data_IF_431596577009
#
_entry.id   IF_431596577009
#
_cell.length_a   1.000
_cell.length_b   1.000
_cell.length_c   1.000
_cell.angle_alpha   90.00
_cell.angle_beta   90.00
_cell.angle_gamma   90.00
#
_symmetry.space_group_name_H-M   'P 1'
#
loop_
_entity.id
_entity.type
_entity.pdbx_description
1 polymer ?
#
# COMPACT_ATOMS: atom_id res chain seq x y z
N UNK A 1 1.15 -23.12 11.77
CA UNK A 1 1.23 -22.95 10.27
C UNK A 1 2.06 -21.91 10.02
N UNK A 2 3.07 -22.71 8.40
CA UNK A 2 3.76 -21.74 8.60
C UNK A 2 3.07 -20.80 7.24
N UNK A 3 3.70 -19.13 6.94
CA UNK A 3 3.03 -18.64 6.06
C UNK A 3 2.75 -19.14 4.62
N UNK A 4 4.49 -19.40 4.32
CA UNK A 4 4.19 -20.28 3.17
C UNK A 4 2.68 -21.50 2.85
N UNK A 5 2.57 -22.31 3.77
CA UNK A 5 1.83 -23.65 3.81
C UNK A 5 0.37 -22.09 3.45
N UNK A 6 0.04 -21.24 4.28
CA UNK A 6 -1.13 -20.15 4.10
C UNK A 6 -1.12 -19.99 2.62
N UNK A 7 -0.09 -19.71 2.08
CA UNK A 7 -0.06 -18.79 1.20
C UNK A 7 -0.25 -19.70 0.11
N UNK A 8 0.29 -21.05 -0.18
CA UNK A 8 0.53 -21.56 -0.79
C UNK A 8 -1.24 -22.58 -1.61
N UNK A 9 -1.70 -22.65 0.13
CA UNK A 9 -3.07 -22.91 -0.11
C UNK A 9 -4.51 -21.94 -0.25
N UNK A 10 -3.99 -20.97 -0.22
CA UNK A 10 -4.86 -19.68 -0.59
C UNK A 10 -5.10 -19.70 -2.15
N UNK A 11 -3.23 -20.01 -3.06
CA UNK A 11 -3.19 -19.72 -4.19
C UNK A 11 -4.15 -21.29 -4.85
N UNK A 12 -3.82 -22.20 -4.48
CA UNK A 12 -4.51 -23.54 -4.42
C UNK A 12 -6.03 -23.03 -5.33
N UNK A 13 -6.36 -22.63 -3.63
CA UNK A 13 -8.48 -21.89 -3.97
C UNK A 13 -8.78 -20.64 -4.96
N UNK A 14 -7.32 -20.69 -5.46
CA UNK A 14 -7.58 -19.57 -6.79
C UNK A 14 -7.51 -18.13 -6.91
N UNK A 15 -7.34 -18.13 -5.23
CA UNK A 15 -6.53 -16.10 -5.24
C UNK A 15 -5.50 -16.14 -5.18
N UNK A 16 -5.58 -14.82 -5.67
CA UNK A 16 -3.88 -14.18 -6.21
C UNK A 16 -3.41 -13.38 -4.77
N UNK A 17 -2.59 -13.86 -3.85
CA UNK A 17 -1.87 -13.71 -2.98
C UNK A 17 -0.34 -12.72 -3.34
N UNK A 18 -0.38 -11.99 -2.64
CA UNK A 18 1.04 -10.98 -3.01
C UNK A 18 1.55 -10.93 -1.52
N UNK A 19 1.18 -11.29 -0.56
CA UNK A 19 2.11 -10.92 0.71
C UNK A 19 1.79 -12.04 1.79
N UNK A 20 1.59 -12.71 2.93
CA UNK A 20 1.37 -12.95 3.94
C UNK A 20 2.57 -12.92 4.38
N UNK A 21 2.00 -12.09 6.16
CA UNK A 21 2.70 -11.60 7.32
C UNK A 21 2.42 -12.16 8.84
N UNK A 22 2.99 -12.93 9.55
CA UNK A 22 2.22 -13.49 10.42
C UNK A 22 2.26 -12.12 11.73
N UNK A 23 1.60 -11.59 12.18
CA UNK A 23 1.78 -10.48 13.28
C UNK A 23 2.48 -11.38 15.06
N UNK A 24 3.43 -9.95 15.05
CA UNK A 24 4.01 -10.50 16.21
C UNK A 24 3.26 -9.53 17.50
N UNK A 25 3.54 -9.94 18.92
CA UNK A 25 3.41 -9.64 19.75
C UNK A 25 4.19 -8.34 20.05
N UNK A 26 3.47 -6.81 20.39
CA UNK A 26 4.51 -5.51 20.03
C UNK A 26 5.61 -5.80 21.21
N UNK A 27 5.38 -6.39 22.69
CA UNK A 27 6.44 -6.27 23.67
C UNK A 27 7.55 -6.76 23.27
N UNK A 28 6.74 -8.20 23.57
CA UNK A 28 8.01 -9.77 23.25
C UNK A 28 8.49 -10.15 21.92
N UNK A 29 7.64 -9.49 20.61
CA UNK A 29 8.18 -9.76 19.74
C UNK A 29 7.48 -11.51 19.51
N UNK A 30 6.94 -12.21 20.39
CA UNK A 30 6.31 -13.38 20.19
C UNK A 30 5.45 -13.86 18.54
N UNK A 31 5.50 -14.39 18.05
CA UNK A 31 4.61 -14.39 16.84
C UNK A 31 2.95 -14.96 17.28
N UNK A 32 2.23 -14.38 16.98
CA UNK A 32 0.71 -14.81 17.08
C UNK A 32 0.26 -15.67 15.91
N UNK A 33 -1.41 -15.91 16.28
CA UNK A 33 -2.03 -16.61 15.45
C UNK A 33 -2.64 -16.29 14.39
N UNK A 34 -2.26 -14.75 14.10
CA UNK A 34 -2.68 -14.30 13.49
C UNK A 34 -1.74 -13.67 12.11
N UNK A 35 -2.84 -13.65 11.28
CA UNK A 35 -1.95 -13.42 9.97
C UNK A 35 -2.58 -12.39 9.19
N UNK A 36 -1.93 -11.50 8.65
CA UNK A 36 -2.04 -10.51 7.48
C UNK A 36 -1.85 -10.80 5.99
N UNK A 37 -2.52 -11.02 5.10
CA UNK A 37 -3.28 -11.59 4.05
C UNK A 37 -2.96 -10.29 3.07
N UNK A 38 -2.33 -10.27 2.33
CA UNK A 38 -2.31 -9.03 1.46
C UNK A 38 -2.68 -9.77 -0.40
N UNK A 39 -3.90 -9.47 -0.86
CA UNK A 39 -4.35 -10.14 -2.25
C UNK A 39 -4.16 -8.95 -2.72
N UNK A 40 -4.20 -9.45 -4.41
CA UNK A 40 -4.56 -8.78 -5.32
C UNK A 40 -6.06 -8.36 -5.63
N UNK A 41 -6.70 -7.38 -6.14
CA UNK A 41 -7.81 -7.26 -6.42
C UNK A 41 -8.09 -8.64 -7.86
N UNK A 42 -9.31 -9.39 -7.41
CA UNK A 42 -10.04 -10.50 -8.36
C UNK A 42 -11.54 -10.41 -7.67
N UNK A 43 -11.91 -11.15 -9.11
CA UNK A 43 -13.44 -11.50 -9.24
C UNK A 43 -13.92 -11.77 -7.56
N UNK A 44 -13.54 -13.00 -7.45
CA UNK A 44 -13.23 -13.64 -6.06
C UNK A 44 -12.92 -13.07 -4.41
N UNK A 45 -12.51 -11.85 -4.67
CA UNK A 45 -11.74 -11.67 -3.50
C UNK A 45 -12.87 -11.34 -2.22
N UNK A 46 -14.42 -11.36 -2.71
CA UNK A 46 -14.73 -11.53 -1.19
C UNK A 46 -15.28 -12.14 -0.92
N UNK A 47 -15.28 -13.61 -1.69
CA UNK A 47 -15.35 -15.43 -1.32
C UNK A 47 -14.61 -15.59 -0.26
N UNK A 48 -13.56 -14.67 -0.03
CA UNK A 48 -12.25 -15.44 1.27
C UNK A 48 -12.96 -14.84 2.56
N UNK A 49 -13.85 -13.83 2.69
CA UNK A 49 -14.55 -13.68 4.10
C UNK A 49 -15.35 -15.13 4.31
N UNK A 50 -15.67 -16.10 3.63
CA UNK A 50 -16.93 -17.11 4.10
C UNK A 50 -15.55 -18.39 4.32
N UNK A 51 -14.52 -18.51 3.89
CA UNK A 51 -13.34 -19.22 4.41
C UNK A 51 -13.41 -19.49 5.77
N UNK A 52 -14.21 -20.91 6.33
CA UNK A 52 -14.14 -21.18 7.75
C UNK A 52 -12.82 -22.29 8.18
N UNK A 53 -12.19 -23.05 7.09
CA UNK A 53 -11.21 -23.63 7.48
C UNK A 53 -9.52 -23.12 6.02
N UNK A 54 -8.82 -23.61 6.50
CA UNK A 54 -7.43 -23.44 5.58
C UNK A 54 -7.08 -24.58 6.18
N UNK A 55 -6.58 -25.61 5.06
CA UNK A 55 -5.64 -27.10 5.58
C UNK A 55 -6.51 -27.72 6.45
N UNK A 56 -6.05 -27.98 7.22
CA UNK A 56 -6.49 -28.41 8.32
C UNK A 56 -6.54 -28.09 9.58
N UNK A 57 -6.89 -26.43 9.70
CA UNK A 57 -6.94 -25.34 10.80
C UNK A 57 -8.59 -24.73 10.34
N UNK A 58 -8.91 -24.63 11.63
CA UNK A 58 -10.37 -23.60 11.91
C UNK A 58 -10.30 -22.12 11.90
N UNK A 59 -10.63 -21.24 11.05
CA UNK A 59 -10.11 -20.41 10.86
C UNK A 59 -11.22 -19.26 10.53
N UNK A 60 -10.60 -17.67 10.86
CA UNK A 60 -11.90 -16.84 11.25
C UNK A 60 -11.10 -15.43 10.25
N UNK A 61 -11.83 -15.40 9.14
CA UNK A 61 -10.87 -14.33 8.29
C UNK A 61 -12.02 -12.84 8.99
N UNK A 62 -11.24 -11.44 8.89
CA UNK A 62 -11.91 -10.38 9.18
C UNK A 62 -11.22 -9.54 8.13
N UNK A 63 -11.75 -8.61 7.88
CA UNK A 63 -11.67 -7.49 7.06
C UNK A 63 -10.62 -6.67 8.01
N UNK A 64 -9.71 -6.58 7.14
CA UNK A 64 -8.56 -4.92 7.68
C UNK A 64 -9.16 -3.96 7.37
N UNK A 65 -9.33 -3.32 9.14
CA UNK A 65 -9.43 -1.75 9.24
C UNK A 65 -8.78 -1.03 9.76
N UNK A 66 -7.88 -0.04 9.14
CA UNK A 66 -7.21 0.59 9.68
C UNK A 66 -7.77 1.67 10.73
N UNK A 67 -7.83 1.90 12.13
CA UNK A 67 -8.51 2.63 12.79
C UNK A 67 -7.59 3.74 13.52
N UNK A 68 -6.42 3.79 12.83
CA UNK A 68 -5.22 4.96 12.75
C UNK A 68 -5.64 6.06 11.94
N UNK A 69 -6.11 6.84 12.59
CA UNK A 69 -6.01 8.33 12.04
C UNK A 69 -4.74 8.55 12.30
N UNK A 70 -3.57 9.17 11.20
CA UNK A 70 -3.19 10.29 10.95
C UNK A 70 -2.70 11.46 11.60
N UNK A 71 -1.99 11.60 12.98
CA UNK A 71 -2.15 12.93 13.53
C UNK A 71 -0.79 14.08 12.74
N UNK A 72 -1.15 15.19 12.15
CA UNK A 72 -0.13 16.05 11.60
C UNK A 72 0.73 16.62 12.97
N UNK A 73 1.91 16.49 13.29
CA UNK A 73 2.58 17.46 14.19
C UNK A 73 2.53 18.30 14.23
N UNK A 74 2.57 19.48 12.91
CA UNK A 74 2.73 20.48 13.11
C UNK A 74 1.47 21.42 13.52
N UNK A 75 0.24 21.07 12.54
CA UNK A 75 -0.91 21.60 13.19
C UNK A 75 -1.66 21.02 14.27
N UNK A 76 -1.78 19.46 14.61
CA UNK A 76 -2.75 18.68 15.45
C UNK A 76 -3.61 18.08 14.82
N UNK A 77 -3.80 18.37 13.61
CA UNK A 77 -5.21 17.99 12.43
C UNK A 77 -4.73 16.64 12.13
N UNK A 78 -5.90 16.00 11.80
CA UNK A 78 -6.36 14.61 11.11
C UNK A 78 -5.74 15.19 10.12
N UNK A 79 -5.31 13.33 9.31
CA UNK A 79 -5.54 13.02 8.17
C UNK A 79 -4.61 13.13 7.13
N UNK A 80 -3.20 14.06 7.51
CA UNK A 80 -2.17 14.26 6.47
C UNK A 80 -0.67 14.34 8.17
N UNK A 81 0.48 14.02 7.23
CA UNK A 81 1.90 14.52 7.48
C UNK A 81 2.34 15.75 7.95
N UNK A 82 3.33 16.05 8.97
CA UNK A 82 3.64 17.54 9.07
C UNK A 82 4.41 17.16 7.70
N UNK A 83 5.31 16.81 7.09
CA UNK A 83 6.26 17.18 5.58
C UNK A 83 5.76 18.07 4.87
N UNK A 84 4.25 18.08 4.65
CA UNK A 84 3.57 18.84 3.72
C UNK A 84 2.26 20.08 4.23
N UNK A 85 3.10 19.67 5.81
CA UNK A 85 1.63 20.69 6.25
C UNK A 85 2.37 22.10 5.90
N UNK A 86 1.54 23.61 5.52
CA UNK A 86 1.79 25.05 5.64
C UNK A 86 1.10 25.37 6.73
N UNK A 87 0.20 24.75 7.05
CA UNK A 87 -0.54 26.24 8.30
C UNK A 87 0.54 26.46 9.37
N UNK A 88 0.11 27.48 10.23
CA UNK A 88 1.05 27.61 11.22
C UNK A 88 0.56 26.47 12.35
N UNK A 89 2.43 26.46 13.13
CA UNK A 89 2.33 25.51 14.16
C UNK A 89 1.12 25.27 15.27
N UNK A 90 0.79 24.35 15.59
CA UNK A 90 0.15 23.98 17.24
C UNK A 90 0.41 23.74 18.17
N UNK A 91 0.77 23.41 19.66
CA UNK A 91 1.33 22.74 20.32
C UNK A 91 0.33 21.36 20.64
N UNK A 92 1.04 20.60 20.77
CA UNK A 92 0.22 19.35 21.59
C UNK A 92 -0.19 19.59 22.60
N UNK A 93 -0.02 20.16 23.65
CA UNK A 93 0.25 19.95 25.31
C UNK A 93 -0.75 21.39 25.23
N UNK A 94 -0.45 22.73 24.91
CA UNK A 94 -1.17 23.95 25.55
C UNK A 94 -2.29 24.43 24.31
N UNK A 95 -2.36 23.84 23.36
CA UNK A 95 -2.86 24.58 21.60
C UNK A 95 -2.86 26.08 21.54
N UNK A 96 -1.15 26.55 22.00
CA UNK A 96 -0.67 27.58 21.56
C UNK A 96 0.23 27.27 19.92
N UNK A 97 -0.21 29.06 19.35
CA UNK A 97 0.82 29.15 18.22
C UNK A 97 2.39 28.95 18.58
N UNK A 98 2.85 27.50 18.81
CA UNK A 98 4.22 27.47 18.13
C UNK A 98 4.30 26.19 18.05
N UNK A 99 5.73 25.67 17.73
CA UNK A 99 6.13 24.03 17.54
C UNK A 99 6.14 23.24 19.05
N UNK A 100 5.44 22.09 19.14
CA UNK A 100 5.55 21.75 20.73
C UNK A 100 6.19 21.37 21.06
N UNK A 101 8.13 21.47 20.27
CA UNK A 101 9.06 21.94 20.92
C UNK A 101 9.57 22.67 21.58
N UNK A 102 9.35 23.35 20.89
CA UNK A 102 9.71 25.22 21.82
C UNK A 102 8.67 25.45 23.58
N UNK A 103 7.61 24.40 23.73
CA UNK A 103 6.71 24.71 24.06
C UNK A 103 6.68 25.48 25.76
N UNK A 104 6.09 26.51 26.07
CA UNK A 104 7.02 26.84 27.63
C UNK A 104 6.70 25.99 28.67
N UNK A 105 5.87 25.31 28.31
CA UNK A 105 5.00 24.37 29.25
C UNK A 105 5.11 22.62 29.58
N UNK A 106 6.38 22.85 28.86
CA UNK A 106 6.86 21.71 28.47
C UNK A 106 7.61 21.07 29.83
N UNK A 107 7.27 20.00 30.25
CA UNK A 107 7.59 19.44 31.91
C UNK A 107 7.23 19.84 33.04
N UNK A 108 6.30 20.88 33.04
CA UNK A 108 6.00 21.15 34.12
C UNK A 108 4.65 20.51 34.38
N UNK A 109 4.42 20.64 36.13
CA UNK A 109 3.13 19.87 36.43
C UNK A 109 1.90 20.63 36.60
N UNK A 110 1.88 22.07 36.56
CA UNK A 110 1.18 23.02 36.77
C UNK A 110 0.13 23.61 35.53
N UNK A 111 0.31 22.54 34.35
CA UNK A 111 0.38 23.41 33.05
C UNK A 111 -1.62 23.51 32.94
N UNK A 112 -2.12 24.49 32.22
CA UNK A 112 -3.37 24.23 31.46
C UNK A 112 -2.91 23.22 30.34
N UNK A 113 -3.22 22.26 30.21
CA UNK A 113 -3.29 21.23 29.32
C UNK A 113 -4.77 21.34 28.22
N UNK A 114 -3.88 21.62 26.99
CA UNK A 114 -5.99 22.32 26.68
C UNK A 114 -5.54 21.60 24.48
N UNK A 115 -6.54 20.53 24.28
CA UNK A 115 -6.75 19.82 22.92
C UNK A 115 -6.46 21.04 21.91
N UNK A 116 -6.12 20.69 21.09
CA UNK A 116 -5.85 21.98 19.96
C UNK A 116 -6.71 21.58 18.97
N UNK A 117 -7.52 20.49 19.08
CA UNK A 117 -9.26 20.12 18.00
C UNK A 117 -10.30 20.33 19.06
N UNK A 118 -10.29 20.17 20.43
CA UNK A 118 -11.29 20.60 20.71
C UNK A 118 -11.66 21.21 22.05
N UNK A 119 -10.68 21.88 22.43
CA UNK A 119 -10.60 22.73 23.63
C UNK A 119 -10.43 22.01 24.86
N UNK A 120 -10.74 20.53 25.34
CA UNK A 120 -10.88 20.06 26.20
C UNK A 120 -9.26 20.17 26.86
N UNK A 121 -9.82 18.98 28.57
CA UNK A 121 -8.58 19.58 28.99
C UNK A 121 -7.86 18.58 28.87
N UNK A 122 -6.75 17.58 27.84
CA UNK A 122 -5.89 16.45 27.39
C UNK A 122 -5.44 17.18 25.84
N UNK A 123 -4.06 16.56 25.99
CA UNK A 123 -3.46 16.19 24.84
C UNK A 123 -4.22 16.39 23.73
N UNK A 124 -3.82 17.02 22.30
CA UNK A 124 -4.32 16.86 21.42
C UNK A 124 -4.03 15.38 20.73
N UNK A 125 -3.19 14.42 21.37
CA UNK A 125 -2.62 13.17 21.08
C UNK A 125 -3.40 12.56 21.73
N UNK A 126 -4.78 12.78 22.32
CA UNK A 126 -5.61 11.57 23.44
C UNK A 126 -6.71 11.03 22.37
N UNK A 127 -6.35 9.66 22.20
CA UNK A 127 -7.02 9.04 21.97
C UNK A 127 -8.89 9.17 22.16
N UNK A 128 -9.03 9.41 23.03
CA UNK A 128 -10.54 9.70 24.11
C UNK A 128 -11.33 10.96 23.69
N UNK A 129 -10.33 12.31 22.78
CA UNK A 129 -10.72 13.42 22.19
C UNK A 129 -12.55 12.95 21.52
N UNK A 130 -13.31 13.93 22.11
CA UNK A 130 -15.00 13.78 21.49
C UNK A 130 -14.25 14.21 19.80
N UNK A 131 -13.80 14.66 19.39
CA UNK A 131 -13.18 14.92 17.87
C UNK A 131 -11.80 14.14 17.40
N UNK A 132 -11.97 13.12 18.38
CA UNK A 132 -10.56 12.38 17.33
C UNK A 132 -11.69 11.80 16.26
N UNK A 133 -11.10 11.23 15.51
CA UNK A 133 -11.82 10.69 14.00
C UNK A 133 -12.01 9.43 14.51
N UNK A 134 -13.18 9.35 14.46
CA UNK A 134 -13.77 7.88 14.39
C UNK A 134 -13.98 7.20 13.15
N UNK A 135 -12.87 6.22 12.80
CA UNK A 135 -12.57 5.71 11.60
C UNK A 135 -13.68 6.41 10.42
N UNK A 136 -13.32 7.07 9.16
CA UNK A 136 -13.40 7.88 7.83
C UNK A 136 -14.15 6.41 6.89
N UNK A 137 -14.59 5.36 8.01
CA UNK A 137 -15.23 4.62 6.94
C UNK A 137 -16.67 5.63 6.08
N UNK A 138 -16.05 5.63 4.76
CA UNK A 138 -16.98 6.24 3.46
C UNK A 138 -16.25 8.24 3.63
N UNK A 139 -15.01 7.86 3.37
CA UNK A 139 -14.96 8.68 2.13
C UNK A 139 -15.64 8.09 0.89
N UNK A 140 -17.04 8.37 1.20
CA UNK A 140 -18.32 8.36 -0.08
C UNK A 140 -17.67 8.99 -0.87
N UNK A 141 -16.80 8.65 -1.76
CA UNK A 141 -16.90 8.72 -3.06
C UNK A 141 -18.56 8.25 -3.81
N UNK A 142 -19.45 8.71 -3.78
CA UNK A 142 -20.34 8.41 -4.27
C UNK A 142 -20.12 8.55 -6.08
N UNK A 143 -20.44 7.50 -6.35
CA UNK A 143 -19.87 7.14 -8.33
C UNK A 143 -21.32 8.52 -8.39
N UNK A 144 -19.92 9.21 -8.97
CA UNK A 144 -20.64 10.59 -9.97
C UNK A 144 -20.60 11.99 -9.06
N UNK A 145 -19.92 11.73 -8.36
CA UNK A 145 -19.85 13.57 -7.72
C UNK A 145 -18.03 13.68 -7.65
N UNK A 146 -17.51 14.14 -8.81
CA UNK A 146 -16.45 14.68 -8.55
C UNK A 146 -16.12 16.11 -7.81
N UNK A 147 -15.22 16.60 -6.89
CA UNK A 147 -14.22 17.48 -6.30
C UNK A 147 -14.59 18.44 -6.53
N UNK A 148 -14.88 19.23 -7.51
CA UNK A 148 -14.90 20.18 -8.56
C UNK A 148 -16.89 20.20 -8.12
N UNK A 149 -17.41 19.38 -8.72
CA UNK A 149 -18.30 19.61 -7.78
C UNK A 149 -19.13 19.68 -6.53
N UNK A 150 -18.73 19.12 -5.62
CA UNK A 150 -18.71 19.22 -3.96
C UNK A 150 -18.39 20.81 -3.94
N UNK A 151 -17.56 21.06 -4.32
CA UNK A 151 -17.43 22.90 -4.24
C UNK A 151 -18.16 23.30 -5.11
N UNK A 152 -18.92 23.08 -6.39
CA UNK A 152 -19.52 24.06 -6.81
C UNK A 152 -21.06 24.66 -5.90
N UNK A 153 -21.58 23.65 -5.09
CA UNK A 153 -22.79 23.02 -4.21
C UNK A 153 -22.54 24.28 -2.78
N UNK A 154 -21.27 24.65 -2.78
CA UNK A 154 -20.87 25.54 -1.53
C UNK A 154 -21.08 27.08 -1.63
N UNK A 155 -21.51 27.51 -3.11
CA UNK A 155 -21.07 29.26 -3.29
C UNK A 155 -21.63 29.95 -3.45
N UNK A 156 -23.20 29.14 -3.24
CA UNK A 156 -24.82 30.03 -2.73
C UNK A 156 -24.86 30.69 -2.03
N UNK A 157 -23.64 30.90 -0.94
CA UNK A 157 -23.48 31.70 0.29
C UNK A 157 -22.01 32.81 -0.61
N UNK A 158 -23.01 33.61 -0.65
CA UNK A 158 -22.06 35.12 -1.08
C UNK A 158 -21.30 35.44 0.34
N UNK A 159 -19.89 34.83 0.09
CA UNK A 159 -18.65 36.38 1.17
C UNK A 159 -18.36 36.72 0.18
N UNK A 160 -18.18 38.27 0.96
CA UNK A 160 -18.02 39.07 0.23
C UNK A 160 -16.53 39.22 0.02
N UNK A 161 -16.24 39.71 -1.31
CA UNK A 161 -14.63 39.79 -2.91
C UNK A 161 -13.43 40.04 -1.46
N UNK A 162 -12.63 39.15 -1.22
CA UNK A 162 -11.31 39.94 -0.53
C UNK A 162 -10.88 41.01 -1.16
N UNK A 163 -10.64 42.27 -0.23
CA UNK A 163 -10.16 43.21 -0.99
C UNK A 163 -8.68 43.20 -1.54
N UNK A 164 -8.70 43.85 -2.69
CA UNK A 164 -7.14 43.98 -3.39
C UNK A 164 -7.01 44.74 -2.64
N UNK A 165 -5.01 44.00 -2.24
CA UNK A 165 -4.16 45.24 -1.55
C UNK A 165 -3.47 45.39 -2.75
N UNK A 166 -3.64 46.81 -3.12
CA UNK A 166 -2.75 47.23 -4.29
C UNK A 166 -1.28 47.11 -4.03
N UNK A 167 -0.83 46.15 -5.05
CA UNK A 167 0.64 46.59 -4.61
C UNK A 167 1.21 46.39 -5.70
N UNK A 168 1.41 47.84 -6.35
CA UNK A 168 2.02 48.02 -7.99
C UNK A 168 3.54 47.47 -7.54
N UNK A 169 4.01 46.34 -7.81
CA UNK A 169 5.28 45.73 -8.15
C UNK A 169 5.08 44.45 -8.38
N UNK A 170 5.02 43.46 -9.66
CA UNK A 170 5.28 42.63 -9.70
C UNK A 170 5.48 42.30 -11.18
N UNK A 171 6.48 42.83 -11.81
CA UNK A 171 6.85 42.21 -13.58
C UNK A 171 6.89 40.90 -13.66
N UNK A 172 6.12 40.44 -14.40
CA UNK A 172 6.02 39.11 -14.69
C UNK A 172 6.78 38.71 -16.27
N UNK A 173 7.65 37.72 -16.09
CA UNK A 173 8.20 37.64 -17.57
C UNK A 173 7.36 37.07 -18.91
N UNK A 174 6.91 37.19 -19.80
CA UNK A 174 6.45 36.68 -21.22
C UNK A 174 6.55 35.28 -20.99
N UNK A 175 5.47 34.69 -21.41
CA UNK A 175 5.86 33.30 -21.87
C UNK A 175 6.36 33.14 -22.96
N UNK A 176 7.71 32.79 -23.38
CA UNK A 176 8.00 32.63 -24.59
C UNK A 176 7.45 31.26 -25.59
N UNK A 177 7.24 31.79 -26.87
CA UNK A 177 6.59 31.03 -28.05
C UNK A 177 7.77 30.09 -28.50
N UNK A 178 7.93 29.08 -28.96
CA UNK A 178 8.50 28.13 -29.61
C UNK A 178 9.52 28.33 -31.20
N UNK A 179 10.57 28.05 -31.26
CA UNK A 179 11.45 28.23 -32.40
C UNK A 179 11.65 26.77 -33.27
N UNK A 180 10.66 26.87 -33.99
CA UNK A 180 11.39 25.30 -35.47
C UNK A 180 12.54 25.37 -35.56
N UNK A 181 13.00 24.28 -35.64
CA UNK A 181 14.34 24.09 -36.73
C UNK A 181 14.83 22.32 -36.65
N UNK A 182 14.23 22.19 -38.00
CA UNK A 182 14.98 20.96 -38.88
C UNK A 182 15.49 19.97 -38.01
N UNK A 183 14.79 18.70 -38.40
CA UNK A 183 15.27 17.23 -38.25
C UNK A 183 17.09 16.63 -38.76
N UNK A 184 16.97 15.89 -37.41
CA UNK A 184 17.70 14.74 -37.81
C UNK A 184 17.47 13.31 -37.20
N UNK A 185 17.34 12.54 -37.83
CA UNK A 185 16.67 11.32 -37.22
C UNK A 185 17.65 10.70 -36.38
N UNK A 186 18.04 10.31 -35.15
CA UNK A 186 18.59 9.36 -34.97
C UNK A 186 18.28 8.14 -33.79
N UNK A 187 17.46 7.06 -34.24
CA UNK A 187 17.62 5.73 -33.38
C UNK A 187 17.51 5.66 -32.04
N UNK A 188 16.36 5.09 -31.04
CA UNK A 188 16.78 5.27 -29.76
C UNK A 188 17.97 4.40 -29.30
N UNK A 189 17.92 4.80 -28.09
CA UNK A 189 19.22 4.11 -27.21
C UNK A 189 17.86 3.80 -25.90
N UNK A 190 17.77 2.93 -25.70
CA UNK A 190 16.90 1.81 -24.79
C UNK A 190 18.34 1.99 -23.57
N UNK A 191 18.24 2.59 -22.70
CA UNK A 191 19.14 1.94 -21.36
C UNK A 191 19.27 0.26 -21.56
N UNK A 192 20.20 -0.23 -21.98
CA UNK A 192 20.05 -2.03 -21.35
C UNK A 192 20.52 -1.95 -20.00
N UNK A 193 19.34 -2.37 -19.21
CA UNK A 193 20.08 -3.06 -17.85
C UNK A 193 21.26 -3.56 -18.70
N UNK A 194 22.38 -3.26 -17.74
CA UNK A 194 23.18 -4.84 -17.98
C UNK A 194 23.15 -5.32 -17.07
N UNK A 195 22.68 -6.95 -16.94
CA UNK A 195 22.36 -7.79 -16.21
C UNK A 195 24.05 -7.73 -15.30
N UNK A 196 23.29 -8.17 -13.92
CA UNK A 196 24.75 -8.02 -13.06
C UNK A 196 25.78 -9.55 -12.91
N UNK A 197 26.39 -9.74 -13.11
CA UNK A 197 27.18 -10.85 -13.82
C UNK A 197 27.25 -11.97 -12.99
N UNK A 198 26.88 -12.03 -12.21
CA UNK A 198 26.79 -12.64 -10.99
C UNK A 198 25.12 -13.72 -11.20
N UNK A 199 24.00 -12.14 -11.44
CA UNK A 199 22.82 -13.11 -11.63
C UNK A 199 22.82 -13.82 -13.18
N UNK A 200 23.50 -13.07 -14.62
CA UNK A 200 24.01 -14.20 -15.59
C UNK A 200 24.50 -15.34 -15.19
N UNK A 201 25.53 -15.71 -14.61
CA UNK A 201 26.19 -16.89 -13.97
C UNK A 201 25.27 -17.89 -13.52
N UNK A 202 24.46 -17.29 -12.61
CA UNK A 202 23.24 -17.80 -11.50
C UNK A 202 22.33 -18.48 -12.71
N UNK A 203 21.89 -17.70 -13.48
CA UNK A 203 20.88 -17.90 -14.68
C UNK A 203 21.33 -19.25 -15.84
N UNK A 204 22.89 -19.17 -15.92
CA UNK A 204 23.36 -20.14 -17.07
C UNK A 204 23.42 -21.52 -15.71
N UNK A 205 23.82 -21.63 -14.66
CA UNK A 205 23.39 -22.13 -13.65
C UNK A 205 22.44 -23.21 -13.52
N UNK A 206 21.48 -22.52 -13.55
CA UNK A 206 20.12 -23.16 -13.58
C UNK A 206 19.59 -23.80 -15.31
N UNK A 207 19.93 -22.84 -16.11
CA UNK A 207 19.91 -23.56 -17.39
C UNK A 207 20.48 -24.84 -17.77
N UNK A 208 21.97 -24.82 -16.86
CA UNK A 208 22.94 -26.32 -17.54
C UNK A 208 21.89 -27.66 -16.86
N UNK A 209 21.81 -27.07 -15.68
CA UNK A 209 20.77 -28.16 -14.58
C UNK A 209 20.11 -28.42 -15.19
N UNK A 210 18.72 -27.87 -15.59
CA UNK A 210 17.67 -28.24 -16.37
C UNK A 210 18.00 -29.21 -17.49
N UNK A 211 18.94 -28.72 -17.99
CA UNK A 211 19.46 -29.30 -19.83
C UNK A 211 19.67 -30.55 -19.42
N UNK A 212 20.71 -30.81 -18.46
CA UNK A 212 20.96 -31.96 -17.80
C UNK A 212 19.57 -33.33 -17.46
N UNK A 213 18.46 -32.76 -16.98
CA UNK A 213 17.22 -33.15 -16.61
C UNK A 213 16.73 -33.85 -18.43
N UNK A 214 16.92 -32.76 -19.03
CA UNK A 214 16.21 -33.21 -20.07
C UNK A 214 16.51 -33.78 -21.54
N UNK A 215 18.39 -33.65 -21.15
CA UNK A 215 18.86 -35.14 -21.55
C UNK A 215 18.95 -36.14 -21.51
N UNK A 216 18.23 -36.19 -20.10
CA UNK A 216 17.65 -37.51 -19.71
C UNK A 216 16.13 -38.27 -19.95
N UNK A 217 15.67 -37.68 -20.57
CA UNK A 217 14.54 -38.12 -21.53
C UNK A 217 14.65 -38.77 -22.95
N UNK A 218 14.22 -40.11 -22.43
CA UNK A 218 13.97 -41.01 -24.32
C UNK A 218 12.66 -40.91 -24.36
N UNK A 219 13.02 -40.46 -25.86
CA UNK A 219 11.75 -40.30 -27.00
C UNK A 219 11.01 -39.10 -26.59
N UNK A 220 11.17 -37.86 -25.89
CA UNK A 220 10.32 -37.18 -26.07
C UNK A 220 9.23 -36.61 -26.51
N UNK A 221 9.08 -37.10 -27.95
CA UNK A 221 8.03 -36.78 -28.62
C UNK A 221 6.65 -38.03 -28.15
N UNK A 222 7.23 -39.61 -28.03
CA UNK A 222 6.30 -40.24 -27.60
C UNK A 222 5.77 -40.42 -25.86
N UNK A 223 6.64 -39.53 -25.06
CA UNK A 223 6.34 -39.25 -23.69
C UNK A 223 5.07 -38.37 -23.77
N UNK A 224 5.62 -36.97 -24.37
CA UNK A 224 4.29 -36.06 -24.59
C UNK A 224 3.26 -36.47 -25.05
N UNK A 225 3.05 -37.69 -26.31
CA UNK A 225 1.56 -38.20 -26.46
C UNK A 225 1.18 -38.57 -25.89
N UNK A 226 1.56 -39.57 -24.81
CA UNK A 226 0.91 -40.46 -23.52
C UNK A 226 0.51 -39.81 -22.78
N UNK A 227 1.42 -38.45 -22.17
CA UNK A 227 1.05 -37.45 -20.76
C UNK A 227 -0.21 -36.99 -21.60
N UNK A 228 -0.86 -36.81 -22.86
CA UNK A 228 -2.07 -36.09 -23.57
C UNK A 228 -3.17 -36.95 -23.57
N UNK A 229 -2.61 -38.23 -23.47
CA UNK A 229 -3.61 -39.34 -23.77
C UNK A 229 -4.45 -39.79 -22.34
N UNK A 230 -3.68 -39.70 -21.72
CA UNK A 230 -3.99 -39.65 -19.74
C UNK A 230 -4.59 -38.47 -19.25
N UNK A 231 -5.61 -39.34 -18.30
CA UNK A 231 -6.31 -38.11 -17.84
C UNK A 231 -6.03 -37.70 -16.12
N UNK A 232 -6.02 -39.38 -15.73
CA UNK A 232 -5.49 -39.39 -14.21
C UNK A 232 -3.75 -38.93 -14.19
N UNK A 233 -3.60 -38.32 -12.90
CA UNK A 233 -2.71 -37.47 -12.15
C UNK A 233 -1.64 -38.19 -12.02
N UNK A 234 -1.87 -39.63 -11.62
CA UNK A 234 -0.72 -40.96 -10.55
C UNK A 234 -0.05 -41.45 -12.26
N UNK A 235 -0.97 -41.75 -12.99
CA UNK A 235 -0.44 -42.62 -14.21
C UNK A 235 0.62 -41.63 -14.73
N UNK A 236 0.35 -40.18 -14.71
CA UNK A 236 0.76 -39.38 -15.44
C UNK A 236 2.78 -39.17 -14.89
N UNK A 237 2.08 -38.98 -13.41
CA UNK A 237 3.66 -39.41 -12.85
C UNK A 237 4.86 -40.50 -13.06
N UNK A 238 3.70 -41.70 -13.15
CA UNK A 238 4.56 -43.03 -13.54
C UNK A 238 5.14 -43.18 -15.35
N UNK A 239 4.56 -41.75 -15.94
CA UNK A 239 5.25 -41.95 -17.51
C UNK A 239 6.29 -41.11 -17.28
N UNK A 240 6.22 -40.14 -16.58
CA UNK A 240 7.94 -39.34 -16.37
C UNK A 240 8.82 -39.94 -15.62
N UNK A 241 8.37 -40.59 -14.82
CA UNK A 241 9.36 -41.38 -14.12
C UNK A 241 9.69 -42.31 -14.95
N UNK A 242 9.66 -42.86 -15.79
CA UNK A 242 9.76 -44.12 -16.63
C UNK A 242 10.23 -43.66 -17.80
N UNK A 243 9.81 -41.97 -18.12
CA UNK A 243 10.94 -41.27 -19.31
C UNK A 243 12.14 -40.82 -18.75
N UNK A 244 12.61 -40.97 -17.45
CA UNK A 244 13.57 -40.33 -16.61
C UNK A 244 14.67 -41.45 -16.55
N UNK A 245 14.02 -43.01 -16.90
CA UNK A 245 15.04 -44.22 -16.24
C UNK A 245 15.56 -44.66 -17.66
#
# INVERSE_FOLDING_TARGET
MDPEDIKTELVNLKYRVEKVNQLKRYKTREPLNIFQIHLFPSENIKEIYNLTYLSYYFITVKPYENRISHQCFNCQMWNHGSKGCRLAPICVICAGKHPSKECPNKGKKDVEIKCANCNGPHTASYRGCPKYPKNVTKSRVQPGKSFAAAVRKTVDKSAPPPQALNDENLNFPPLSSKPDSKEKARLGNNEVMVPNQENMQLGIELITEISKIFQQFKNIPETIKQLRQTDDAYTKLMILADALR
#
